data_IF_679654147956
#
_entry.id   IF_679654147956
#
_cell.length_a   1.000
_cell.length_b   1.000
_cell.length_c   1.000
_cell.angle_alpha   90.00
_cell.angle_beta   90.00
_cell.angle_gamma   90.00
#
_symmetry.space_group_name_H-M   'P 1'
#
loop_
_entity.id
_entity.type
_entity.pdbx_description
1 polymer ?
#
# COMPACT_ATOMS: atom_id res chain seq x y z
N UNK A 1 -25.28 -5.99 -12.80
CA UNK A 1 -24.01 -5.07 -13.28
C UNK A 1 -22.87 -6.18 -13.89
N UNK A 2 -22.40 -6.81 -12.33
CA UNK A 2 -21.43 -7.97 -12.73
C UNK A 2 -21.82 -9.01 -13.35
N UNK A 3 -23.27 -9.39 -13.65
CA UNK A 3 -23.34 -10.60 -14.04
C UNK A 3 -23.39 -10.48 -15.74
N UNK A 4 -23.17 -9.56 -16.08
CA UNK A 4 -22.99 -9.12 -17.98
C UNK A 4 -21.39 -9.56 -18.42
N UNK A 5 -20.29 -9.38 -17.43
CA UNK A 5 -19.52 -9.40 -17.52
C UNK A 5 -18.75 -10.38 -17.50
N UNK A 6 -18.05 -11.02 -19.37
CA UNK A 6 -17.18 -11.95 -19.21
C UNK A 6 -16.01 -12.24 -18.12
N UNK A 7 -15.78 -13.92 -17.83
CA UNK A 7 -14.93 -14.35 -16.79
C UNK A 7 -13.90 -13.44 -16.59
N UNK A 8 -12.95 -13.35 -17.25
CA UNK A 8 -11.54 -12.69 -16.63
C UNK A 8 -12.00 -10.58 -16.49
N UNK A 9 -12.83 -9.84 -16.81
CA UNK A 9 -13.61 -8.96 -16.68
C UNK A 9 -14.51 -8.84 -15.34
N UNK A 10 -14.97 -9.81 -15.09
CA UNK A 10 -15.81 -10.19 -13.70
C UNK A 10 -14.95 -10.37 -12.47
N UNK A 11 -13.56 -11.14 -12.76
CA UNK A 11 -12.63 -11.30 -11.88
C UNK A 11 -11.87 -9.61 -11.39
N UNK A 12 -11.75 -9.20 -12.48
CA UNK A 12 -11.01 -8.02 -12.54
C UNK A 12 -11.66 -7.25 -11.31
N UNK A 13 -13.59 -7.08 -11.61
CA UNK A 13 -14.29 -5.71 -10.93
C UNK A 13 -14.72 -6.04 -9.67
N UNK A 14 -14.33 -7.91 -9.53
CA UNK A 14 -14.81 -8.71 -8.11
C UNK A 14 -13.99 -8.30 -7.10
N UNK A 15 -12.14 -8.06 -7.47
CA UNK A 15 -11.22 -7.52 -6.92
C UNK A 15 -11.38 -6.54 -7.04
N UNK A 16 -11.51 -5.36 -7.53
CA UNK A 16 -11.34 -4.09 -7.04
C UNK A 16 -12.60 -3.54 -6.44
N UNK A 17 -13.61 -3.90 -6.34
CA UNK A 17 -14.55 -4.14 -5.38
C UNK A 17 -14.72 -4.60 -4.07
N UNK A 18 -13.45 -5.85 -3.97
CA UNK A 18 -13.23 -6.06 -2.79
C UNK A 18 -12.09 -5.71 -2.02
N UNK A 19 -11.23 -4.61 -3.13
CA UNK A 19 -10.49 -3.56 -2.39
C UNK A 19 -10.86 -2.53 -1.67
N UNK A 20 -11.76 -2.16 -2.58
CA UNK A 20 -12.11 -0.91 -2.21
C UNK A 20 -13.04 -1.14 -0.60
N UNK A 21 -13.92 -2.29 -0.32
CA UNK A 21 -14.29 -2.70 0.90
C UNK A 21 -13.30 -2.46 1.91
N UNK A 22 -12.44 -3.08 1.73
CA UNK A 22 -11.02 -3.32 2.59
C UNK A 22 -10.88 -1.79 2.63
N UNK A 23 -9.94 -1.07 1.93
CA UNK A 23 -9.91 -0.35 2.24
C UNK A 23 -10.77 0.85 2.84
N UNK A 24 -11.75 1.12 2.86
CA UNK A 24 -12.75 1.17 3.66
C UNK A 24 -12.87 0.89 5.11
N UNK A 25 -13.13 -0.48 5.54
CA UNK A 25 -12.94 -1.01 6.69
C UNK A 25 -11.45 -0.64 7.16
N UNK A 26 -10.38 -0.71 6.47
CA UNK A 26 -9.26 -0.41 6.81
C UNK A 26 -9.19 1.05 7.30
N UNK A 27 -9.20 2.30 6.46
CA UNK A 27 -8.85 3.22 7.23
C UNK A 27 -9.76 4.04 8.48
N UNK A 28 -10.92 3.33 8.18
CA UNK A 28 -11.77 3.76 8.88
C UNK A 28 -11.80 2.57 10.66
N UNK A 29 -10.88 2.29 10.33
CA UNK A 29 -10.81 1.30 12.17
C UNK A 29 -9.90 2.30 12.78
N UNK A 30 -9.82 2.48 14.53
CA UNK A 30 -9.66 3.54 15.39
C UNK A 30 -7.84 3.14 15.21
N UNK A 31 -7.71 2.05 15.30
CA UNK A 31 -6.15 1.61 15.49
C UNK A 31 -5.61 2.56 14.41
N UNK A 32 -6.23 2.89 12.91
CA UNK A 32 -5.17 2.97 11.64
C UNK A 32 -5.34 5.01 11.76
N UNK A 33 -6.73 5.13 11.97
CA UNK A 33 -6.99 6.80 12.48
C UNK A 33 -5.95 7.30 13.47
N UNK A 34 -5.65 6.72 14.93
CA UNK A 34 -4.57 6.69 15.50
C UNK A 34 -3.21 7.10 15.26
N UNK A 35 -3.32 5.75 14.80
CA UNK A 35 -1.53 5.94 14.33
C UNK A 35 -1.65 7.19 13.36
N UNK A 36 -1.92 6.90 11.94
CA UNK A 36 -1.96 8.38 11.06
C UNK A 36 -1.87 9.29 11.73
N UNK A 37 -2.94 9.62 13.10
CA UNK A 37 -2.36 10.58 13.89
C UNK A 37 -1.60 11.24 14.22
N UNK A 38 -0.93 10.13 15.21
CA UNK A 38 0.53 9.89 15.75
C UNK A 38 1.57 10.07 15.08
N UNK A 39 1.85 9.14 13.85
CA UNK A 39 2.97 9.26 12.52
C UNK A 39 2.71 11.38 12.27
N UNK A 40 1.83 11.29 11.87
CA UNK A 40 1.64 12.87 11.39
C UNK A 40 2.24 13.76 12.61
N UNK A 41 1.76 13.81 13.64
CA UNK A 41 2.17 14.54 14.93
C UNK A 41 4.25 14.46 15.03
N UNK A 42 4.42 13.12 14.84
CA UNK A 42 5.76 12.82 14.43
C UNK A 42 6.81 13.51 13.48
N UNK A 43 6.30 13.36 12.11
CA UNK A 43 6.81 13.69 11.27
C UNK A 43 6.41 15.45 11.01
N UNK A 44 5.56 16.17 11.61
CA UNK A 44 5.54 17.49 12.02
C UNK A 44 6.86 18.14 12.97
N UNK A 45 7.12 17.30 13.73
CA UNK A 45 8.39 17.87 14.74
C UNK A 45 9.65 18.02 13.64
N UNK A 46 9.82 17.19 12.61
CA UNK A 46 10.84 17.33 11.83
C UNK A 46 10.92 18.60 10.89
N UNK A 47 9.36 18.25 10.31
CA UNK A 47 9.02 19.13 8.96
C UNK A 47 8.37 20.23 10.08
N UNK A 48 9.23 21.27 10.32
CA UNK A 48 8.69 22.13 11.26
C UNK A 48 7.75 23.22 10.60
N UNK A 49 7.61 23.57 9.23
CA UNK A 49 7.39 24.38 8.28
C UNK A 49 5.62 23.74 8.94
N UNK A 50 4.92 25.14 9.16
CA UNK A 50 3.29 25.06 9.45
C UNK A 50 2.42 25.12 7.86
N UNK A 51 3.13 25.51 6.85
CA UNK A 51 2.51 25.26 5.63
C UNK A 51 2.41 24.32 4.96
N UNK A 52 3.74 23.27 5.88
CA UNK A 52 3.65 21.87 4.89
C UNK A 52 2.71 20.91 5.05
N UNK A 53 2.15 20.29 4.10
CA UNK A 53 0.83 19.35 4.15
C UNK A 53 1.96 17.69 4.31
N UNK A 54 3.09 17.60 4.05
CA UNK A 54 3.48 16.68 4.09
C UNK A 54 2.73 15.31 5.14
N UNK A 55 3.01 15.99 6.59
CA UNK A 55 3.24 15.75 7.69
C UNK A 55 1.71 14.22 7.72
N UNK A 56 0.90 14.96 7.17
CA UNK A 56 -0.62 13.85 7.26
C UNK A 56 -0.82 13.05 6.37
N UNK A 57 0.02 12.90 5.16
CA UNK A 57 0.28 12.44 4.04
C UNK A 57 1.40 11.20 4.67
N UNK A 58 2.28 11.84 5.25
CA UNK A 58 2.93 10.70 6.27
C UNK A 58 2.81 9.98 7.19
N UNK A 59 2.06 10.48 7.67
CA UNK A 59 1.47 9.70 8.52
C UNK A 59 0.45 8.63 8.34
N UNK A 60 -0.23 8.78 7.37
CA UNK A 60 -1.26 7.58 6.38
C UNK A 60 -0.20 6.74 5.66
N UNK A 61 0.33 7.28 4.66
CA UNK A 61 0.96 5.93 3.81
C UNK A 61 2.32 5.36 4.77
N UNK A 62 2.82 6.13 5.67
CA UNK A 62 4.13 5.05 6.44
C UNK A 62 3.02 4.01 7.25
N UNK A 63 2.30 4.32 7.47
CA UNK A 63 1.42 3.91 8.40
C UNK A 63 1.07 2.34 7.51
N UNK A 64 0.53 2.30 6.19
CA UNK A 64 0.32 1.28 5.04
C UNK A 64 1.64 0.50 4.84
N UNK A 65 2.94 1.36 4.12
CA UNK A 65 4.21 0.32 3.99
C UNK A 65 4.50 -0.20 5.53
N UNK A 66 4.82 0.36 6.96
CA UNK A 66 5.34 -0.70 7.55
C UNK A 66 4.25 -1.79 8.09
N UNK A 67 2.65 -1.44 7.60
CA UNK A 67 1.80 -2.67 7.80
C UNK A 67 2.64 -3.88 7.16
N UNK A 68 2.11 -3.81 5.57
CA UNK A 68 2.81 -4.55 4.56
C UNK A 68 4.49 -4.75 4.63
N UNK A 69 5.24 -4.41 5.62
CA UNK A 69 6.47 -4.70 5.93
C UNK A 69 6.16 -5.82 7.39
N UNK A 70 5.24 -5.70 8.02
CA UNK A 70 4.92 -6.83 9.04
C UNK A 70 4.20 -7.73 8.82
N UNK A 71 3.04 -7.91 7.56
CA UNK A 71 2.90 -9.19 6.75
C UNK A 71 4.19 -10.01 6.60
N UNK A 72 5.07 -9.24 5.37
CA UNK A 72 6.26 -9.60 5.03
C UNK A 72 6.95 -10.51 6.22
N UNK A 73 6.93 -9.56 6.80
CA UNK A 73 7.87 -10.30 8.26
C UNK A 73 6.90 -11.57 8.94
N UNK A 74 6.05 -11.50 9.00
CA UNK A 74 5.00 -13.24 9.27
C UNK A 74 5.35 -13.81 8.65
N UNK A 75 4.88 -13.77 7.76
CA UNK A 75 4.75 -14.98 6.33
C UNK A 75 5.59 -14.51 4.97
N UNK A 76 7.03 -14.41 5.18
CA UNK A 76 7.78 -14.25 4.04
C UNK A 76 7.41 -14.89 2.88
N UNK A 77 7.08 -16.16 2.45
CA UNK A 77 6.29 -17.36 1.54
C UNK A 77 4.88 -16.16 0.81
N UNK A 78 4.17 -15.55 1.63
CA UNK A 78 2.74 -15.02 0.92
C UNK A 78 3.34 -13.46 -0.13
N UNK A 79 4.97 -13.42 0.44
CA UNK A 79 5.30 -12.12 -0.61
C UNK A 79 6.10 -12.52 -1.79
N UNK A 80 6.35 -14.29 -1.91
CA UNK A 80 6.99 -14.68 -2.91
C UNK A 80 5.89 -15.18 -3.56
N UNK A 81 4.91 -15.65 -3.17
CA UNK A 81 3.40 -16.18 -3.80
C UNK A 81 2.71 -14.94 -4.43
N UNK A 82 2.72 -13.58 -3.90
CA UNK A 82 2.06 -12.82 -4.82
C UNK A 82 2.65 -12.30 -5.81
N UNK A 83 4.33 -11.78 -5.41
CA UNK A 83 5.24 -11.88 -7.43
C UNK A 83 4.59 -12.70 -7.91
N UNK A 84 5.08 -14.37 -7.57
CA UNK A 84 4.83 -15.37 -8.60
C UNK A 84 3.33 -15.30 -9.06
N UNK A 85 2.52 -15.37 -8.74
CA UNK A 85 1.11 -14.99 -9.19
C UNK A 85 0.91 -13.59 -10.19
N UNK A 86 1.43 -12.29 -9.70
CA UNK A 86 1.65 -11.22 -10.58
C UNK A 86 2.45 -11.72 -11.45
N UNK A 87 3.34 -12.40 -12.13
CA UNK A 87 4.31 -12.73 -13.26
C UNK A 87 3.25 -13.20 -14.28
N UNK A 88 2.20 -14.20 -13.50
CA UNK A 88 1.09 -14.62 -14.57
C UNK A 88 0.34 -13.84 -15.34
N UNK A 89 0.13 -12.49 -14.39
CA UNK A 89 -0.56 -11.44 -15.61
C UNK A 89 -0.26 -10.89 -16.57
N UNK A 90 -1.13 -10.93 -17.82
CA UNK A 90 -0.28 -9.97 -18.73
C UNK A 90 -0.93 -8.45 -18.56
N UNK A 91 0.14 -7.62 -18.03
CA UNK A 91 -0.25 -5.99 -17.73
C UNK A 91 -0.69 -5.62 -19.02
N UNK A 92 -0.51 -5.66 -20.27
CA UNK A 92 -1.31 -5.09 -21.44
C UNK A 92 -2.90 -5.53 -21.27
N UNK A 93 -3.05 -7.20 -20.96
CA UNK A 93 -4.66 -7.27 -20.79
C UNK A 93 -5.21 -6.62 -20.06
N UNK A 94 -4.51 -6.54 -18.63
CA UNK A 94 -5.09 -6.13 -17.32
C UNK A 94 -5.65 -4.60 -17.92
N UNK A 95 -4.82 -4.24 -18.00
CA UNK A 95 -4.72 -2.86 -18.43
C UNK A 95 -6.25 -2.19 -19.41
N UNK A 96 -6.33 -3.77 -20.29
CA UNK A 96 -7.68 -3.69 -21.71
C UNK A 96 -8.72 -3.48 -20.51
N UNK A 97 -8.79 -4.76 -19.57
CA UNK A 97 -9.88 -5.36 -18.66
C UNK A 97 -10.31 -3.69 -17.94
N UNK A 98 -9.07 -2.71 -17.22
CA UNK A 98 -9.60 -2.06 -16.25
C UNK A 98 -10.20 -0.50 -17.46
N UNK A 99 -9.65 -0.50 -18.06
CA UNK A 99 -10.18 0.89 -19.21
C UNK A 99 -11.75 0.31 -19.39
N UNK A 100 -11.99 -0.93 -20.17
CA UNK A 100 -13.55 -1.50 -20.10
C UNK A 100 -14.30 -1.17 -18.96
N UNK A 101 -13.94 -1.36 -17.89
CA UNK A 101 -14.38 -0.97 -16.67
C UNK A 101 -14.29 0.37 -15.74
N UNK A 102 -13.58 1.29 -16.25
CA UNK A 102 -12.98 2.39 -15.61
C UNK A 102 -13.76 3.57 -16.15
N UNK A 103 -14.14 4.60 -15.77
CA UNK A 103 -15.03 5.73 -16.07
C UNK A 103 -13.99 6.40 -17.20
N UNK A 104 -12.34 5.98 -17.18
CA UNK A 104 -11.53 7.18 -17.67
C UNK A 104 -10.57 6.14 -18.19
N UNK A 105 -10.30 5.55 -19.35
CA UNK A 105 -9.16 5.42 -19.86
C UNK A 105 -7.22 5.69 -19.24
N UNK A 106 -6.68 4.52 -19.35
CA UNK A 106 -5.19 4.85 -19.26
C UNK A 106 -4.17 4.03 -19.94
N UNK A 107 -3.25 4.52 -20.48
CA UNK A 107 -2.11 3.74 -21.25
C UNK A 107 -0.79 3.45 -19.96
N UNK A 108 -0.99 3.73 -18.61
CA UNK A 108 0.25 3.63 -17.90
C UNK A 108 0.10 2.79 -16.59
N UNK A 109 -1.24 1.62 -17.03
CA UNK A 109 -1.29 0.61 -16.16
C UNK A 109 -0.25 -0.28 -16.17
N UNK A 110 -0.22 -0.63 -17.51
CA UNK A 110 0.39 -1.97 -17.92
C UNK A 110 2.09 -1.30 -17.44
N UNK A 111 2.20 -0.49 -17.57
CA UNK A 111 4.43 -0.34 -17.81
C UNK A 111 4.06 -0.03 -16.02
N UNK A 112 3.78 0.34 -15.20
CA UNK A 112 3.74 0.50 -13.96
C UNK A 112 3.53 -0.84 -13.56
N UNK A 113 2.51 -1.80 -14.25
CA UNK A 113 2.64 -3.03 -13.50
C UNK A 113 4.58 -3.91 -13.69
N UNK A 114 4.52 -3.67 -15.15
CA UNK A 114 5.42 -4.52 -15.42
C UNK A 114 7.01 -3.54 -14.21
N UNK A 115 7.02 -2.32 -14.27
CA UNK A 115 7.74 -1.71 -13.46
C UNK A 115 7.97 -2.20 -11.84
N UNK A 116 6.48 -2.50 -11.35
CA UNK A 116 6.09 -2.85 -10.15
C UNK A 116 6.94 -4.24 -9.76
N UNK A 117 6.67 -4.66 -10.92
CA UNK A 117 7.10 -6.45 -10.83
C UNK A 117 8.98 -6.56 -10.86
N UNK A 118 9.30 -5.72 -11.69
CA UNK A 118 10.67 -5.95 -12.11
C UNK A 118 11.33 -5.12 -11.02
N UNK A 119 10.97 -3.95 -9.88
CA UNK A 119 11.31 -3.35 -9.14
C UNK A 119 11.59 -4.42 -7.58
N UNK A 120 10.13 -4.83 -7.68
CA UNK A 120 10.03 -6.19 -6.22
C UNK A 120 9.84 -5.08 -5.22
N UNK A 121 9.91 -3.72 -4.90
CA UNK A 121 9.30 -2.80 -4.33
C UNK A 121 8.79 -3.41 -2.97
N UNK A 122 8.22 -4.20 -2.40
CA UNK A 122 7.72 -4.54 -1.36
C UNK A 122 8.93 -5.10 -0.29
N UNK A 123 9.72 -5.90 -0.78
CA UNK A 123 10.96 -6.51 -0.06
C UNK A 123 11.65 -5.20 0.67
N UNK A 124 11.69 -3.93 -0.02
CA UNK A 124 12.24 -2.78 0.34
C UNK A 124 12.09 -2.47 1.41
N UNK A 125 10.73 -2.73 1.80
CA UNK A 125 10.09 -2.13 3.12
C UNK A 125 10.11 -2.87 4.42
N UNK A 126 11.10 -3.41 4.16
CA UNK A 126 12.28 -3.93 5.65
C UNK A 126 13.32 -3.33 6.07
N UNK A 127 13.94 -2.83 5.02
CA UNK A 127 14.97 -1.55 5.30
C UNK A 127 15.00 -0.87 5.26
N UNK A 128 15.15 0.28 6.70
CA UNK A 128 14.18 1.52 6.73
C UNK A 128 14.88 2.98 5.90
N UNK A 129 16.21 2.51 5.31
CA UNK A 129 16.98 3.39 4.24
C UNK A 129 16.08 3.19 2.83
N UNK A 130 15.66 1.62 2.14
CA UNK A 130 15.24 1.53 1.31
C UNK A 130 13.81 2.17 1.47
N UNK A 131 13.20 1.43 2.41
CA UNK A 131 11.86 2.11 2.93
C UNK A 131 11.77 3.81 2.79
N UNK A 132 13.12 4.60 3.45
CA UNK A 132 13.09 6.06 2.94
C UNK A 132 13.32 6.70 1.10
N UNK A 133 13.76 5.41 0.66
CA UNK A 133 13.81 5.72 -0.89
C UNK A 133 12.76 5.36 -1.73
N UNK A 134 11.75 4.11 -1.11
CA UNK A 134 10.77 4.19 -1.85
C UNK A 134 9.42 5.26 -1.33
N UNK A 135 9.57 5.62 0.03
CA UNK A 135 8.21 6.96 0.49
C UNK A 135 8.97 8.32 -0.65
N UNK A 136 10.43 8.50 -0.78
CA UNK A 136 10.70 9.85 -1.35
C UNK A 136 10.30 9.69 -3.36
N UNK A 137 10.35 8.33 -3.12
CA UNK A 137 9.59 8.00 -4.60
C UNK A 137 8.33 8.45 -4.90
N UNK A 138 7.41 8.23 -4.09
CA UNK A 138 6.28 8.58 -3.88
C UNK A 138 5.59 9.74 -3.27
N UNK A 139 6.35 10.39 -2.66
CA UNK A 139 6.72 11.83 -2.54
C UNK A 139 6.73 12.59 -4.05
N UNK A 140 7.97 12.02 -4.99
CA UNK A 140 7.79 12.78 -5.97
C UNK A 140 6.67 12.77 -6.95
N UNK A 141 6.10 11.45 -6.92
CA UNK A 141 4.70 11.14 -7.92
C UNK A 141 3.88 12.72 -7.70
N UNK A 142 3.29 12.79 -6.31
CA UNK A 142 2.61 13.33 -5.50
C UNK A 142 3.20 15.05 -5.59
N UNK A 143 4.35 15.51 -6.46
CA UNK A 143 4.90 16.41 -6.54
C UNK A 143 5.53 17.38 -4.86
N UNK A 144 5.66 16.32 -4.12
CA UNK A 144 5.66 16.86 -2.17
C UNK A 144 7.51 16.54 -2.21
N UNK A 145 7.95 17.36 -1.82
CA UNK A 145 9.86 17.67 -1.17
C UNK A 145 10.03 16.19 -0.75
N UNK A 146 11.05 16.14 -1.27
CA UNK A 146 11.53 14.66 -0.85
C UNK A 146 11.94 14.58 0.66
N UNK A 147 12.17 13.56 1.70
CA UNK A 147 12.77 13.90 3.24
C UNK A 147 14.17 13.37 3.19
N UNK A 148 14.89 13.88 4.02
CA UNK A 148 15.97 13.39 4.43
C UNK A 148 16.97 12.18 5.36
N UNK A 149 18.01 12.07 5.78
CA UNK A 149 18.16 10.52 6.33
C UNK A 149 17.79 11.26 7.80
N UNK A 150 17.24 11.73 8.30
CA UNK A 150 17.12 12.44 9.73
C UNK A 150 15.60 12.05 10.39
N UNK A 151 14.61 11.62 8.79
CA UNK A 151 13.60 10.63 9.03
C UNK A 151 13.74 9.55 9.29
N UNK A 152 14.57 8.48 9.04
CA UNK A 152 14.78 7.72 9.60
C UNK A 152 14.67 6.93 10.77
N UNK A 153 14.98 7.70 11.61
CA UNK A 153 14.59 7.42 12.99
C UNK A 153 13.30 7.57 13.42
N UNK A 154 12.48 8.35 12.47
CA UNK A 154 11.15 8.07 12.42
C UNK A 154 10.53 7.01 12.28
N UNK A 155 10.93 7.12 11.36
CA UNK A 155 10.59 5.40 9.93
C UNK A 155 10.87 4.07 11.53
N UNK A 156 12.01 4.41 12.04
CA UNK A 156 12.02 3.11 12.96
C UNK A 156 11.28 3.07 14.23
N UNK A 157 11.09 3.97 14.79
CA UNK A 157 9.99 4.21 16.13
C UNK A 157 8.80 3.68 15.20
N UNK A 158 8.10 4.92 14.08
CA UNK A 158 6.76 4.00 13.35
C UNK A 158 7.13 2.72 13.19
N UNK A 159 7.87 1.63 12.90
CA UNK A 159 7.70 0.26 12.48
C UNK A 159 7.45 -0.22 14.37
N UNK A 160 7.76 0.10 15.23
CA UNK A 160 7.96 -0.64 16.58
C UNK A 160 6.10 -0.05 16.97
N UNK A 161 5.46 1.17 17.07
CA UNK A 161 4.45 1.34 16.59
C UNK A 161 3.25 0.91 15.95
N UNK A 162 3.43 0.59 14.84
CA UNK A 162 2.70 0.19 13.75
C UNK A 162 2.67 -1.40 14.12
N UNK A 163 3.26 -2.05 14.35
CA UNK A 163 3.40 -3.49 14.19
C UNK A 163 2.78 -3.96 15.40
N UNK A 164 2.85 -3.05 16.79
CA UNK A 164 1.96 -3.35 17.85
C UNK A 164 0.39 -3.22 17.60
N UNK A 165 0.00 -2.73 17.30
CA UNK A 165 -1.19 -2.87 16.18
C UNK A 165 -1.44 -2.85 15.04
N UNK A 166 -0.59 -3.93 14.50
CA UNK A 166 -1.08 -4.52 12.92
C UNK A 166 -1.99 -5.76 13.20
N UNK A 167 -2.15 -6.52 14.10
CA UNK A 167 -3.21 -7.21 14.17
C UNK A 167 -4.71 -6.57 14.62
N UNK A 168 -4.36 -5.48 15.30
CA UNK A 168 -6.07 -4.83 15.10
C UNK A 168 -6.41 -4.47 14.06
N UNK A 169 -5.29 -3.90 13.18
CA UNK A 169 -5.58 -3.07 12.01
C UNK A 169 -6.23 -4.32 10.66
N UNK A 170 -5.98 -5.32 10.75
CA UNK A 170 -6.12 -6.16 10.09
C UNK A 170 -7.35 -6.94 10.33
N UNK A 171 -7.53 -7.16 11.65
CA UNK A 171 -8.90 -7.40 12.24
C UNK A 171 -10.17 -6.77 11.73
N UNK A 172 -9.85 -5.65 11.09
CA UNK A 172 -11.03 -4.63 10.99
C UNK A 172 -10.83 -5.03 9.05
N UNK A 173 -10.55 -5.93 8.39
CA UNK A 173 -10.76 -6.02 7.15
C UNK A 173 -11.38 -7.50 7.22
N UNK A 174 -12.26 -8.01 6.42
CA UNK A 174 -13.03 -9.13 6.55
C UNK A 174 -12.02 -10.01 5.55
N UNK A 175 -11.79 -11.13 6.47
CA UNK A 175 -10.96 -11.84 5.72
C UNK A 175 -11.45 -12.70 4.59
N UNK A 176 -11.19 -12.52 3.41
CA UNK A 176 -11.82 -13.15 2.24
C UNK A 176 -11.78 -14.54 2.64
N UNK A 177 -12.81 -15.48 3.31
CA UNK A 177 -13.00 -17.12 3.05
C UNK A 177 -12.54 -17.34 1.95
N UNK A 178 -10.85 -18.03 2.12
CA UNK A 178 -10.08 -18.67 0.90
C UNK A 178 -8.84 -18.92 0.92
N UNK A 179 -8.02 -18.05 2.19
CA UNK A 179 -6.83 -18.41 2.76
C UNK A 179 -6.51 -19.26 3.44
N UNK A 180 -5.66 -20.18 2.92
CA UNK A 180 -5.44 -21.71 3.87
C UNK A 180 -4.83 -20.77 5.08
N UNK A 181 -5.79 -21.19 6.24
CA UNK A 181 -4.43 -20.69 7.35
C UNK A 181 -3.92 -22.12 7.90
N UNK A 182 -2.50 -21.08 8.10
CA UNK A 182 -1.45 -22.42 8.12
C UNK A 182 -1.37 -23.18 9.05
#
# INVERSE_FOLDING_TARGET
MLDQLNGSDRQVAEGALQHLRDDDAFHNCPAFVMLEAELSVRFRRLIPDPYDHRPPFLGHIVTELLLDAWLTEQCPEWLDRYYLVLEDVCPLELQRVVNRLASRETDRLAPFVTQFLAARVLYDYQDDHRLLTRLNQVLRRVTLPPLDEQCISVLRDARAIVWRHAEEMLAAVEVVEGIPQA
#
